data_IF_981675058894
#
_entry.id   IF_981675058894
#
_cell.length_a   1.000
_cell.length_b   1.000
_cell.length_c   1.000
_cell.angle_alpha   90.00
_cell.angle_beta   90.00
_cell.angle_gamma   90.00
#
_symmetry.space_group_name_H-M   'P 1'
#
loop_
_entity.id
_entity.type
_entity.pdbx_description
1 polymer ?
#
# COMPACT_ATOMS: atom_id res chain seq x y z
N UNK A 1 -31.37 20.13 5.48
CA UNK A 1 -29.97 19.45 5.44
C UNK A 1 -28.95 20.15 5.07
N UNK A 2 -28.77 21.31 4.46
CA UNK A 2 -27.47 22.34 4.16
C UNK A 2 -27.00 23.10 5.38
N UNK A 3 -27.81 23.34 5.94
CA UNK A 3 -28.08 25.03 7.30
C UNK A 3 -27.67 23.82 8.42
N UNK A 4 -27.33 22.69 8.48
CA UNK A 4 -27.37 21.48 9.58
C UNK A 4 -25.86 21.24 9.43
N UNK A 5 -25.50 20.68 8.22
CA UNK A 5 -23.99 20.67 7.71
C UNK A 5 -23.33 21.50 8.34
N UNK A 6 -23.47 22.90 7.60
CA UNK A 6 -22.81 24.52 7.82
C UNK A 6 -22.63 24.69 9.30
N UNK A 7 -23.71 24.71 9.91
CA UNK A 7 -23.79 24.61 11.69
C UNK A 7 -22.47 24.08 12.23
N UNK A 8 -22.69 22.30 11.92
CA UNK A 8 -21.51 21.30 11.98
C UNK A 8 -20.12 21.50 11.66
N UNK A 9 -19.96 22.01 10.86
CA UNK A 9 -19.12 22.72 10.32
C UNK A 9 -18.29 23.66 11.18
N UNK A 10 -19.48 24.50 11.22
CA UNK A 10 -18.70 25.83 11.83
C UNK A 10 -18.10 26.06 13.62
N UNK A 11 -19.28 24.73 14.25
CA UNK A 11 -18.98 23.92 15.78
C UNK A 11 -17.68 23.13 15.51
N UNK A 12 -17.44 22.30 14.36
CA UNK A 12 -16.24 21.66 14.60
C UNK A 12 -14.70 22.57 14.19
N UNK A 13 -15.12 23.53 13.26
CA UNK A 13 -13.80 24.54 12.89
C UNK A 13 -13.54 25.08 14.01
N UNK A 14 -14.26 25.41 15.31
CA UNK A 14 -14.10 26.26 16.47
C UNK A 14 -13.43 25.64 17.19
N UNK A 15 -13.92 24.16 17.41
CA UNK A 15 -13.72 23.10 18.60
C UNK A 15 -12.02 22.69 18.22
N UNK A 16 -12.07 22.37 16.75
CA UNK A 16 -10.46 22.49 16.22
C UNK A 16 -9.71 23.49 16.60
N UNK A 17 -9.90 24.64 16.42
CA UNK A 17 -9.18 25.84 16.39
C UNK A 17 -8.39 25.56 17.89
N UNK A 18 -9.23 25.91 18.78
CA UNK A 18 -8.59 25.21 20.30
C UNK A 18 -7.75 24.21 20.50
N UNK A 19 -8.21 22.92 19.75
CA UNK A 19 -7.29 21.82 20.10
C UNK A 19 -5.91 22.29 19.40
N UNK A 20 -5.92 22.75 18.11
CA UNK A 20 -4.63 22.94 17.27
C UNK A 20 -3.57 23.75 18.81
N UNK A 21 -4.59 24.72 18.91
CA UNK A 21 -3.85 25.63 19.48
C UNK A 21 -2.63 24.94 21.08
N UNK A 22 -3.36 23.93 21.65
CA UNK A 22 -3.02 23.35 23.12
C UNK A 22 -1.84 22.15 22.12
N UNK A 23 -2.34 21.46 21.58
CA UNK A 23 -1.27 20.45 20.64
C UNK A 23 -0.21 20.99 19.93
N UNK A 24 -0.47 22.17 19.02
CA UNK A 24 1.42 23.14 18.50
C UNK A 24 2.40 22.76 19.85
N UNK A 25 1.70 23.88 20.81
CA UNK A 25 2.59 23.86 21.95
C UNK A 25 2.90 22.31 22.23
N UNK A 26 2.30 21.92 22.89
CA UNK A 26 3.05 20.46 23.66
C UNK A 26 3.68 19.77 22.39
N UNK A 27 3.68 19.81 21.27
CA UNK A 27 4.58 19.55 20.14
C UNK A 27 5.65 20.64 20.03
N UNK A 28 5.59 21.92 19.94
CA UNK A 28 7.15 22.63 20.49
C UNK A 28 7.78 22.06 21.30
N UNK A 29 7.18 22.02 22.64
CA UNK A 29 7.45 22.04 23.73
C UNK A 29 8.81 21.02 24.21
N UNK A 30 8.04 19.49 23.19
CA UNK A 30 8.35 18.81 23.08
C UNK A 30 9.77 18.42 21.94
N UNK A 31 9.37 19.08 20.93
CA UNK A 31 10.88 18.87 19.91
C UNK A 31 11.61 19.75 20.06
N UNK A 32 11.65 21.28 20.69
CA UNK A 32 12.86 21.56 21.93
C UNK A 32 13.93 20.70 22.36
N UNK A 33 12.76 19.66 23.27
CA UNK A 33 13.57 18.65 24.37
C UNK A 33 14.33 18.01 23.45
N UNK A 34 13.52 17.06 22.31
CA UNK A 34 14.49 16.84 21.37
C UNK A 34 15.87 17.28 20.96
N UNK A 35 15.89 18.29 20.19
CA UNK A 35 16.72 19.04 19.45
C UNK A 35 17.75 19.40 20.91
N UNK A 36 17.59 20.03 22.06
CA UNK A 36 18.72 19.76 22.77
C UNK A 36 19.07 18.46 23.14
N UNK A 37 18.71 17.11 23.42
CA UNK A 37 19.03 15.72 23.24
C UNK A 37 20.23 15.69 21.79
N UNK A 38 19.62 16.00 21.12
CA UNK A 38 20.47 15.78 19.76
C UNK A 38 21.66 16.75 19.58
N UNK A 39 21.74 17.92 20.55
CA UNK A 39 22.92 18.71 20.47
C UNK A 39 23.84 18.14 20.99
N UNK A 40 23.82 16.96 21.86
CA UNK A 40 25.44 16.05 22.92
C UNK A 40 25.41 14.94 22.05
N UNK A 41 24.65 14.23 21.12
CA UNK A 41 24.72 13.22 20.58
C UNK A 41 23.59 12.83 19.98
N UNK A 42 23.40 12.19 18.51
CA UNK A 42 22.57 12.03 17.66
C UNK A 42 21.38 11.20 18.44
N UNK A 43 21.43 10.86 19.52
CA UNK A 43 20.69 9.67 20.40
C UNK A 43 19.55 10.27 21.54
N UNK A 44 18.58 9.64 21.82
CA UNK A 44 17.57 10.39 22.01
C UNK A 44 17.38 9.09 23.48
N UNK A 45 17.04 9.84 24.25
CA UNK A 45 17.01 8.88 25.35
C UNK A 45 15.68 8.41 25.83
N UNK A 46 15.50 7.25 26.51
CA UNK A 46 13.95 6.43 26.47
C UNK A 46 12.80 7.93 27.08
N UNK A 47 13.08 7.93 27.79
CA UNK A 47 12.58 9.18 28.24
C UNK A 47 11.44 10.05 27.14
N UNK A 48 12.45 10.66 26.58
CA UNK A 48 11.93 11.93 25.46
C UNK A 48 11.21 10.95 24.16
N UNK A 49 11.80 9.81 24.20
CA UNK A 49 11.11 8.46 23.29
C UNK A 49 9.77 8.62 23.83
N UNK A 50 9.83 8.00 24.92
CA UNK A 50 8.45 8.01 25.78
C UNK A 50 7.14 8.93 25.66
N UNK A 51 7.55 10.32 25.49
CA UNK A 51 7.16 11.80 25.64
C UNK A 51 6.54 12.05 24.09
N UNK A 52 7.44 11.33 23.00
CA UNK A 52 7.48 11.29 21.69
C UNK A 52 5.64 10.26 21.48
N UNK A 53 5.85 8.80 21.92
CA UNK A 53 5.10 8.02 22.05
C UNK A 53 3.69 8.89 22.72
N UNK A 54 3.66 9.43 23.65
CA UNK A 54 2.34 9.95 24.74
C UNK A 54 1.84 10.65 23.27
N UNK A 55 2.66 11.80 23.20
CA UNK A 55 1.79 12.74 22.31
C UNK A 55 1.61 12.16 20.89
N UNK A 56 2.09 10.97 20.14
CA UNK A 56 1.37 10.51 19.21
C UNK A 56 0.13 10.05 19.17
N UNK A 57 -0.36 9.33 20.61
CA UNK A 57 -1.50 8.87 20.98
C UNK A 57 -2.63 10.18 21.03
N UNK A 58 -2.31 10.92 21.67
CA UNK A 58 -3.14 12.03 22.32
C UNK A 58 -3.36 13.02 21.04
N UNK A 59 -2.96 12.94 19.71
CA UNK A 59 -3.63 13.33 18.42
C UNK A 59 -4.26 12.63 17.08
N UNK A 60 -5.51 12.95 17.97
CA UNK A 60 -6.65 12.01 17.46
C UNK A 60 -7.32 12.63 16.04
N UNK A 61 -7.33 11.76 15.21
CA UNK A 61 -7.81 12.12 13.87
C UNK A 61 -8.83 13.35 14.01
N UNK A 62 -9.39 13.64 13.08
CA UNK A 62 -10.77 14.49 12.83
C UNK A 62 -10.55 14.90 11.57
N UNK A 63 -11.91 15.71 11.38
CA UNK A 63 -12.49 16.42 9.65
C UNK A 63 -12.40 17.46 9.94
N UNK A 64 -11.15 17.59 9.08
CA UNK A 64 -10.95 19.18 8.79
C UNK A 64 -11.25 19.89 7.29
N UNK A 65 -11.22 21.43 6.81
CA UNK A 65 -11.47 21.96 5.37
C UNK A 65 -10.42 21.02 4.74
N UNK A 66 -11.18 20.73 3.62
CA UNK A 66 -10.34 20.85 2.46
C UNK A 66 -10.65 21.58 1.59
N UNK A 67 -10.29 22.43 1.04
CA UNK A 67 -11.11 23.81 0.09
C UNK A 67 -12.41 23.79 1.38
N UNK A 68 -13.20 23.89 -0.48
CA UNK A 68 -14.54 24.58 0.54
C UNK A 68 -15.42 23.12 1.20
N UNK A 69 -15.51 22.27 0.99
CA UNK A 69 -15.46 20.67 1.88
C UNK A 69 -14.88 20.57 2.58
N UNK A 70 -15.31 19.83 3.79
CA UNK A 70 -15.02 18.29 4.45
C UNK A 70 -14.52 17.19 4.23
N UNK A 71 -13.22 16.97 4.75
CA UNK A 71 -12.94 15.96 4.30
C UNK A 71 -13.48 14.82 4.61
N UNK A 72 -13.67 13.97 3.48
CA UNK A 72 -14.05 12.96 3.50
C UNK A 72 -14.24 11.39 4.20
N UNK A 73 -12.70 11.53 5.16
CA UNK A 73 -11.70 10.68 6.18
C UNK A 73 -11.18 11.50 7.24
N UNK A 74 -11.30 10.98 8.45
CA UNK A 74 -10.63 11.69 9.31
C UNK A 74 -9.04 11.47 9.06
N UNK A 75 -8.34 12.44 9.48
CA UNK A 75 -7.00 12.32 9.60
C UNK A 75 -6.66 13.34 11.06
N UNK A 76 -5.09 12.52 11.51
CA UNK A 76 -4.45 13.65 12.00
C UNK A 76 -2.91 14.26 11.46
N UNK A 77 -3.51 15.98 11.08
CA UNK A 77 -2.36 16.51 10.74
C UNK A 77 -1.14 16.76 11.76
N UNK A 78 -1.85 16.40 13.27
CA UNK A 78 -0.24 16.75 13.60
C UNK A 78 0.54 15.33 13.63
N UNK A 79 -0.23 14.35 13.56
CA UNK A 79 0.61 13.21 13.40
C UNK A 79 1.45 13.16 12.79
N UNK A 80 1.01 13.78 11.21
CA UNK A 80 1.99 13.94 9.99
C UNK A 80 3.31 14.76 10.21
N UNK A 81 2.28 15.67 11.02
CA UNK A 81 3.86 16.60 11.22
C UNK A 81 4.65 16.48 12.27
N UNK A 82 4.66 15.60 13.27
CA UNK A 82 5.34 14.98 14.10
C UNK A 82 6.22 14.13 13.59
N UNK A 83 5.60 13.17 12.35
CA UNK A 83 6.50 12.48 11.26
C UNK A 83 7.63 12.77 10.82
N UNK A 84 6.84 13.79 9.91
CA UNK A 84 7.92 14.43 9.15
C UNK A 84 8.86 15.90 9.52
N UNK A 85 8.70 16.16 10.73
CA UNK A 85 9.52 16.53 11.43
C UNK A 85 10.83 15.42 12.28
N UNK A 86 10.38 14.45 12.92
CA UNK A 86 11.18 13.31 13.53
C UNK A 86 12.30 12.87 12.24
N UNK A 87 11.83 12.50 10.59
CA UNK A 87 12.58 12.01 10.08
C UNK A 87 13.68 13.20 9.21
N UNK A 88 13.10 14.45 9.31
CA UNK A 88 14.21 15.34 9.43
C UNK A 88 15.35 15.66 10.42
N UNK A 89 14.69 15.27 11.36
CA UNK A 89 16.34 15.41 12.83
C UNK A 89 16.87 14.38 12.31
N UNK A 90 18.24 14.57 12.88
CA UNK A 90 19.42 14.03 12.63
C UNK A 90 19.48 13.07 13.61
N UNK A 91 18.75 11.91 13.95
CA UNK A 91 18.26 10.97 14.88
C UNK A 91 18.92 10.05 14.44
N UNK A 92 19.74 9.31 15.45
CA UNK A 92 20.10 7.89 14.63
C UNK A 92 19.09 6.53 15.11
N UNK A 93 19.90 5.68 14.28
CA UNK A 93 18.57 4.63 13.60
C UNK A 93 18.06 4.11 15.12
N UNK A 94 19.00 3.69 15.67
CA UNK A 94 18.69 2.76 17.23
C UNK A 94 17.46 4.18 18.20
N UNK A 95 17.45 5.36 18.25
CA UNK A 95 16.87 5.71 18.68
C UNK A 95 15.26 6.15 17.38
N UNK A 96 15.85 5.95 16.43
CA UNK A 96 14.24 6.60 15.27
C UNK A 96 13.95 4.68 15.34
N UNK A 97 14.33 3.79 15.71
CA UNK A 97 14.01 1.86 15.78
C UNK A 97 13.14 2.16 16.89
N UNK A 98 13.13 2.52 17.88
CA UNK A 98 12.28 2.59 19.17
C UNK A 98 11.03 3.50 18.93
N UNK A 99 11.00 5.20 18.11
CA UNK A 99 10.35 5.57 17.91
C UNK A 99 8.84 5.06 17.12
N UNK A 100 9.73 4.72 16.13
CA UNK A 100 8.61 3.68 15.37
C UNK A 100 8.01 2.66 16.02
N UNK A 101 8.80 1.87 16.81
CA UNK A 101 8.15 1.12 17.76
C UNK A 101 7.30 1.02 18.83
N UNK A 102 7.57 2.27 19.28
CA UNK A 102 6.53 2.99 20.37
C UNK A 102 5.44 3.86 19.99
N UNK A 103 5.48 4.41 18.74
CA UNK A 103 4.56 5.57 18.26
C UNK A 103 3.32 4.87 18.02
N UNK A 104 2.74 5.90 17.35
CA UNK A 104 1.51 5.85 16.27
C UNK A 104 1.43 6.85 15.27
N UNK A 105 1.31 6.79 14.01
CA UNK A 105 1.28 7.22 13.29
C UNK A 105 0.13 6.73 11.88
N UNK A 106 -0.95 6.22 12.72
CA UNK A 106 -2.00 5.86 12.42
C UNK A 106 -3.02 7.21 11.78
N UNK A 107 -3.67 7.51 10.76
CA UNK A 107 -4.38 8.33 10.24
C UNK A 107 -3.57 9.64 10.01
N UNK A 108 -2.26 9.54 9.92
CA UNK A 108 -1.50 10.87 9.78
C UNK A 108 -1.58 11.49 8.14
N UNK A 109 -1.81 12.57 8.48
CA UNK A 109 -1.98 13.80 7.37
C UNK A 109 -0.49 14.04 6.48
N UNK A 110 -0.31 13.13 5.20
CA UNK A 110 0.81 13.14 4.81
C UNK A 110 1.30 13.75 3.28
N UNK A 111 -0.11 14.24 3.01
CA UNK A 111 -0.64 14.59 1.56
C UNK A 111 0.20 15.47 1.28
N UNK A 112 1.30 14.77 -0.34
CA UNK A 112 1.74 15.92 -0.35
C UNK A 112 3.03 16.22 -0.42
N UNK A 113 3.56 15.00 1.02
CA UNK A 113 4.48 15.56 1.66
C UNK A 113 5.63 14.59 0.71
N UNK A 114 7.12 15.24 0.80
CA UNK A 114 8.39 14.78 0.71
C UNK A 114 8.44 13.75 1.59
N UNK A 115 8.68 12.67 1.24
CA UNK A 115 9.40 11.03 2.18
C UNK A 115 10.47 10.50 1.50
N UNK A 116 10.88 11.31 0.38
CA UNK A 116 11.71 10.40 -0.68
C UNK A 116 13.29 9.77 0.18
N UNK A 117 13.32 8.68 0.39
CA UNK A 117 14.10 7.62 1.13
C UNK A 117 14.15 7.52 2.89
N UNK A 118 12.69 8.05 2.94
CA UNK A 118 12.15 8.14 4.75
C UNK A 118 12.26 6.25 4.97
N UNK A 119 12.86 6.15 6.19
CA UNK A 119 12.52 4.95 7.02
C UNK A 119 11.70 4.89 7.53
N UNK A 120 10.69 4.27 7.22
CA UNK A 120 9.25 4.04 7.37
C UNK A 120 9.16 2.51 7.96
N UNK A 121 9.97 1.69 7.46
CA UNK A 121 9.83 0.54 8.23
C UNK A 121 9.38 -0.07 10.10
N UNK A 122 8.09 -0.99 9.41
CA UNK A 122 8.05 -1.39 11.10
C UNK A 122 6.74 -0.64 11.36
N UNK A 123 6.78 0.92 10.94
CA UNK A 123 5.96 1.92 11.66
C UNK A 123 4.49 1.50 11.37
N UNK A 124 3.37 1.82 12.73
CA UNK A 124 2.06 1.93 12.42
C UNK A 124 1.77 3.22 11.90
N UNK A 125 0.93 2.91 10.38
CA UNK A 125 0.83 4.01 9.39
C UNK A 125 -0.82 3.69 8.70
N UNK A 126 -1.40 2.29 9.56
CA UNK A 126 -2.69 2.41 9.10
C UNK A 126 -3.61 3.73 8.97
N UNK A 127 -4.54 3.86 7.84
CA UNK A 127 -5.13 4.71 7.57
C UNK A 127 -4.81 6.04 7.70
N UNK A 128 -3.41 6.37 7.28
CA UNK A 128 -2.89 7.31 6.72
C UNK A 128 -2.97 8.12 5.70
N UNK A 129 -2.90 9.11 5.20
CA UNK A 129 -3.40 9.97 4.09
C UNK A 129 -1.70 10.21 3.65
N UNK A 130 -1.52 9.30 2.72
CA UNK A 130 0.10 9.34 1.56
C UNK A 130 -0.66 9.86 -0.12
N UNK A 131 -1.94 10.28 0.17
CA UNK A 131 -1.85 10.60 -1.63
C UNK A 131 -1.17 12.12 -1.89
N UNK A 132 -0.67 11.83 -3.19
CA UNK A 132 0.03 12.22 -4.19
C UNK A 132 1.02 12.63 -3.25
N UNK A 133 1.93 11.74 -2.09
CA UNK A 133 2.97 12.09 -1.57
C UNK A 133 4.06 11.43 -2.58
N UNK A 134 5.74 11.74 -1.99
CA UNK A 134 6.50 10.94 -2.68
C UNK A 134 7.17 10.12 -1.71
N UNK A 135 7.42 8.94 -1.89
CA UNK A 135 7.82 7.87 -1.07
C UNK A 135 8.81 7.46 -2.27
N UNK A 136 9.46 7.49 -3.05
CA UNK A 136 10.49 6.91 -3.62
C UNK A 136 11.23 6.59 -3.00
N UNK A 137 12.12 5.51 -3.29
CA UNK A 137 13.43 4.90 -2.63
C UNK A 137 12.85 4.82 -0.95
N UNK A 138 11.40 4.62 -0.63
CA UNK A 138 11.56 4.80 0.82
C UNK A 138 11.61 3.35 1.44
N UNK A 139 11.99 3.46 2.59
CA UNK A 139 11.74 1.81 3.43
C UNK A 139 10.55 1.70 3.81
N UNK A 140 9.60 0.86 3.43
CA UNK A 140 8.31 0.82 3.88
C UNK A 140 8.25 -0.76 4.51
N UNK A 141 9.46 -1.75 4.76
CA UNK A 141 8.99 -2.74 5.10
C UNK A 141 8.39 -3.04 6.51
N UNK A 142 7.51 -4.23 6.00
CA UNK A 142 6.89 -4.75 7.20
C UNK A 142 5.82 -3.47 7.98
N UNK A 143 5.74 -2.38 7.19
CA UNK A 143 4.97 -1.59 7.24
C UNK A 143 3.51 -1.42 8.03
N UNK A 144 2.72 -0.94 8.70
CA UNK A 144 0.83 -1.36 8.72
C UNK A 144 0.44 -0.10 8.02
N UNK A 145 -0.01 -0.24 6.31
CA UNK A 145 -0.40 0.56 6.01
C UNK A 145 -1.58 0.27 5.74
N UNK A 146 -2.50 -0.82 6.19
CA UNK A 146 -3.79 -1.38 6.23
C UNK A 146 -5.18 0.13 6.07
N UNK A 147 -5.74 0.03 4.76
CA UNK A 147 -7.13 1.44 4.77
C UNK A 147 -6.18 2.28 4.36
N UNK A 148 -5.08 2.96 4.14
CA UNK A 148 -4.02 3.84 3.69
C UNK A 148 -4.61 4.41 2.60
N UNK A 149 -4.62 5.51 2.30
CA UNK A 149 -4.65 6.27 1.08
C UNK A 149 -3.57 6.87 0.25
N UNK A 150 -3.20 5.89 -0.38
CA UNK A 150 -1.65 6.20 -1.48
C UNK A 150 -2.25 6.74 -2.87
N UNK A 151 -3.46 7.23 -2.81
CA UNK A 151 -3.71 7.36 -4.15
C UNK A 151 -2.86 8.49 -4.99
N UNK A 152 -2.58 8.65 -6.58
CA UNK A 152 -1.31 9.21 -7.27
C UNK A 152 -0.18 9.19 -6.45
N UNK A 153 0.47 8.69 -4.82
CA UNK A 153 1.32 8.20 -4.64
C UNK A 153 2.59 8.08 -5.75
N UNK A 154 3.84 8.72 -5.19
CA UNK A 154 5.07 7.55 -5.96
C UNK A 154 5.65 7.06 -4.99
N UNK A 155 6.08 5.37 -5.06
CA UNK A 155 6.64 4.81 -4.91
C UNK A 155 7.40 4.02 -5.64
N UNK A 156 8.23 4.47 -6.65
CA UNK A 156 9.13 4.13 -7.05
C UNK A 156 10.30 3.39 -6.41
N UNK A 157 10.60 1.89 -6.68
CA UNK A 157 11.55 1.94 -5.71
C UNK A 157 11.64 1.75 -4.50
N UNK A 158 10.42 1.90 -4.06
CA UNK A 158 10.46 1.98 -2.53
C UNK A 158 10.42 -0.47 -2.33
N UNK A 159 10.83 -0.17 -0.79
CA UNK A 159 10.99 -1.20 -0.17
C UNK A 159 9.43 -1.99 0.58
N UNK A 160 8.77 -2.32 0.16
CA UNK A 160 7.29 -2.84 0.60
C UNK A 160 7.55 -4.20 0.89
N UNK A 161 8.19 -4.52 1.28
CA UNK A 161 8.40 -6.13 1.81
C UNK A 161 7.81 -6.43 2.92
N UNK A 162 6.41 -7.63 3.22
CA UNK A 162 5.81 -7.55 3.95
C UNK A 162 5.24 -6.80 5.01
N UNK A 163 5.10 -5.66 3.75
CA UNK A 163 3.75 -4.43 4.27
C UNK A 163 2.58 -4.89 4.58
N UNK A 164 1.82 -4.61 5.43
CA UNK A 164 0.29 -5.00 5.66
C UNK A 164 -0.68 -3.53 4.45
N UNK A 165 -0.98 -3.71 3.40
CA UNK A 165 -1.62 -3.16 2.48
C UNK A 165 -3.08 -3.49 2.64
N UNK A 166 -3.58 -3.98 3.33
CA UNK A 166 -5.05 -4.79 3.19
C UNK A 166 -6.12 -3.32 3.20
N UNK A 167 -6.65 -3.09 1.81
CA UNK A 167 -8.19 -2.44 1.66
C UNK A 167 -7.50 -0.97 1.68
N UNK A 168 -6.24 -0.67 1.07
CA UNK A 168 -5.50 0.36 1.05
C UNK A 168 -6.34 0.96 -0.61
N UNK A 169 -5.92 2.30 -0.74
CA UNK A 169 -6.32 3.01 -2.45
C UNK A 169 -4.77 3.30 -2.76
N UNK A 170 -4.43 2.63 -3.77
CA UNK A 170 -3.43 2.71 -4.68
C UNK A 170 -3.90 3.39 -6.02
N UNK A 171 -4.44 3.33 -6.32
CA UNK A 171 -5.37 3.79 -7.81
C UNK A 171 -3.98 5.02 -8.22
N UNK A 172 -3.73 5.02 -9.41
CA UNK A 172 -2.76 5.79 -10.28
C UNK A 172 -1.53 6.04 -9.39
N UNK A 173 -0.97 5.26 -8.16
CA UNK A 173 0.25 5.03 -7.47
C UNK A 173 1.00 4.21 -8.65
N UNK A 174 2.33 5.25 -8.39
CA UNK A 174 3.66 4.90 -9.47
C UNK A 174 4.23 3.81 -8.28
N UNK A 175 4.44 2.62 -8.87
CA UNK A 175 5.43 1.57 -7.20
C UNK A 175 6.25 0.74 -8.93
N UNK A 176 6.89 1.74 -9.53
CA UNK A 176 7.67 1.09 -10.28
C UNK A 176 9.24 0.36 -9.76
N UNK A 177 9.92 -0.90 -9.95
CA UNK A 177 10.84 -1.31 -9.74
C UNK A 177 10.83 -1.41 -8.07
N UNK A 178 9.38 -1.04 -7.48
CA UNK A 178 9.37 -1.33 -6.35
C UNK A 178 9.61 -2.85 -5.85
N UNK A 179 10.01 -3.39 -3.88
CA UNK A 179 9.75 -4.80 -3.78
C UNK A 179 8.56 -4.77 -2.90
N UNK A 180 7.51 -5.63 -3.44
CA UNK A 180 5.96 -5.77 -2.07
C UNK A 180 6.27 -7.38 -2.31
N UNK A 181 7.82 -7.83 -2.16
CA UNK A 181 7.48 -9.61 -1.94
C UNK A 181 6.97 -9.60 -0.31
N UNK A 182 5.68 -10.46 -0.39
CA UNK A 182 4.78 -11.27 0.80
C UNK A 182 3.93 -9.87 1.16
N UNK A 183 4.04 -9.23 0.45
CA UNK A 183 3.00 -7.66 0.92
C UNK A 183 1.55 -8.68 1.01
N UNK A 184 0.98 -7.85 2.18
CA UNK A 184 -0.47 -8.57 2.00
C UNK A 184 -1.77 -6.92 1.72
N UNK A 185 -2.03 -7.29 0.32
CA UNK A 185 -2.80 -6.21 -0.37
C UNK A 185 -4.44 -6.83 -0.74
N UNK A 186 -5.06 -7.68 0.20
CA UNK A 186 -6.41 -7.79 0.23
C UNK A 186 -7.23 -6.90 -0.15
N UNK A 187 -7.96 -6.68 -0.85
CA UNK A 187 -8.84 -5.77 -1.08
C UNK A 187 -8.44 -4.36 -1.49
N UNK A 188 -7.39 -4.59 -1.30
CA UNK A 188 -6.36 -2.97 -1.93
C UNK A 188 -7.21 -2.76 -3.47
N UNK A 189 -7.09 -1.39 -3.88
CA UNK A 189 -7.71 -0.54 -5.00
C UNK A 189 -6.30 -0.39 -6.22
N UNK A 190 -5.93 -1.28 -6.80
CA UNK A 190 -5.24 -0.61 -7.51
C UNK A 190 -5.31 -0.25 -9.41
N UNK A 191 -6.40 0.27 -9.24
CA UNK A 191 -6.89 0.56 -10.46
C UNK A 191 -6.63 1.69 -11.33
N UNK A 192 -5.29 1.54 -12.41
CA UNK A 192 -4.36 2.35 -12.90
C UNK A 192 -3.12 2.70 -12.40
N UNK A 193 -3.14 2.04 -11.53
CA UNK A 193 -1.40 1.91 -10.82
C UNK A 193 -0.83 1.08 -12.09
N UNK A 194 0.82 1.85 -11.74
CA UNK A 194 2.17 1.10 -12.27
C UNK A 194 3.24 0.44 -11.22
N UNK A 195 3.24 -0.91 -11.45
CA UNK A 195 3.87 -2.40 -11.31
C UNK A 195 4.99 -2.73 -12.05
N UNK A 196 5.59 -1.51 -13.03
CA UNK A 196 6.35 -2.34 -13.95
C UNK A 196 7.63 -2.25 -13.40
N UNK A 197 8.19 -3.49 -13.84
CA UNK A 197 9.54 -4.35 -13.02
C UNK A 197 9.39 -4.65 -11.76
N UNK A 198 8.30 -3.98 -11.13
CA UNK A 198 7.95 -4.64 -9.48
C UNK A 198 8.07 -5.98 -9.27
N UNK A 199 8.69 -6.38 -7.83
CA UNK A 199 9.05 -7.49 -7.31
C UNK A 199 7.93 -8.02 -6.58
N UNK A 200 6.85 -8.31 -6.74
CA UNK A 200 5.21 -8.71 -6.36
C UNK A 200 5.73 -10.12 -5.69
N UNK A 201 6.85 -10.79 -5.58
CA UNK A 201 6.41 -12.75 -5.64
C UNK A 201 5.68 -13.07 -3.59
N UNK A 202 5.12 -13.47 -4.15
CA UNK A 202 4.35 -14.12 -3.36
C UNK A 202 3.18 -13.19 -2.34
N UNK A 203 2.65 -12.52 -2.70
CA UNK A 203 2.03 -10.97 -2.53
C UNK A 203 0.86 -11.91 -2.20
N UNK A 204 -0.10 -11.86 -0.82
CA UNK A 204 -1.50 -11.75 -0.74
C UNK A 204 -2.15 -10.51 -1.90
N UNK A 205 -3.37 -10.81 -2.98
CA UNK A 205 -3.78 -9.68 -3.29
C UNK A 205 -5.51 -10.08 -3.78
N UNK A 206 -6.22 -11.09 -3.30
CA UNK A 206 -6.79 -11.80 -2.73
C UNK A 206 -8.15 -10.83 -2.91
N UNK A 207 -9.13 -10.29 -4.00
CA UNK A 207 -10.58 -9.54 -4.05
C UNK A 207 -10.11 -8.16 -4.30
N UNK A 208 -8.66 -7.91 -4.50
CA UNK A 208 -8.43 -6.42 -4.99
C UNK A 208 -8.76 -5.85 -6.59
N UNK A 209 -9.02 -5.08 -6.35
CA UNK A 209 -9.18 -4.55 -7.46
C UNK A 209 -7.92 -3.86 -8.60
N UNK A 210 -7.69 -3.97 -10.01
CA UNK A 210 -6.59 -4.33 -10.37
C UNK A 210 -6.52 -3.90 -11.96
N UNK A 211 -7.70 -3.20 -12.14
CA UNK A 211 -8.62 -2.82 -13.26
C UNK A 211 -7.31 -1.86 -14.12
N UNK A 212 -7.30 -2.39 -14.89
CA UNK A 212 -5.78 -1.66 -15.84
C UNK A 212 -4.74 -1.52 -15.51
N UNK A 213 -3.82 -2.08 -14.54
CA UNK A 213 -2.73 -2.29 -13.73
C UNK A 213 -1.74 -2.50 -14.51
N UNK A 214 -0.84 -1.57 -14.62
CA UNK A 214 0.43 -2.44 -15.43
C UNK A 214 1.72 -2.74 -14.81
N UNK A 215 1.82 -4.26 -15.32
CA UNK A 215 2.79 -5.55 -14.89
C UNK A 215 3.83 -5.75 -15.44
N UNK A 216 4.13 -5.04 -16.53
CA UNK A 216 4.89 -4.98 -17.47
C UNK A 216 6.35 -5.61 -17.05
N UNK A 217 7.39 -6.20 -17.42
CA UNK A 217 8.10 -7.05 -17.04
C UNK A 217 8.43 -7.17 -15.65
N UNK A 218 7.14 -7.39 -14.62
CA UNK A 218 7.19 -7.56 -13.18
C UNK A 218 6.79 -8.83 -12.79
N UNK A 219 7.76 -8.76 -11.65
CA UNK A 219 7.52 -10.24 -11.51
C UNK A 219 6.37 -10.73 -10.06
N UNK A 220 5.79 -11.64 -10.72
CA UNK A 220 4.63 -11.79 -9.61
C UNK A 220 4.43 -13.55 -9.42
N UNK A 221 5.86 -13.97 -9.23
CA UNK A 221 5.22 -15.30 -9.26
C UNK A 221 4.79 -15.99 -7.58
N UNK A 222 4.09 -16.87 -7.57
CA UNK A 222 3.12 -17.69 -6.61
C UNK A 222 2.62 -16.53 -5.59
N UNK A 223 1.44 -15.08 -7.03
CA UNK A 223 0.84 -14.06 -6.02
C UNK A 223 -0.46 -14.99 -5.99
N UNK A 224 -0.95 -14.65 -5.09
CA UNK A 224 -2.79 -15.07 -4.82
C UNK A 224 -3.65 -13.94 -5.21
N UNK A 225 -3.99 -13.89 -6.48
CA UNK A 225 -5.00 -13.45 -7.34
C UNK A 225 -6.03 -13.87 -6.93
N UNK A 226 -6.72 -14.65 -5.84
CA UNK A 226 -7.93 -15.41 -5.78
C UNK A 226 -9.06 -14.61 -6.02
N UNK A 227 -9.63 -14.31 -6.90
CA UNK A 227 -11.14 -13.59 -6.89
C UNK A 227 -11.38 -11.98 -7.14
N UNK A 228 -9.71 -12.29 -7.54
CA UNK A 228 -9.42 -10.01 -7.70
C UNK A 228 -9.60 -10.28 -9.62
N UNK A 229 -10.45 -8.88 -9.34
CA UNK A 229 -10.38 -8.23 -10.79
C UNK A 229 -9.48 -7.51 -11.49
N UNK A 230 -9.02 -8.16 -12.72
CA UNK A 230 -8.00 -7.75 -13.56
C UNK A 230 -8.35 -7.45 -14.82
N UNK A 231 -9.33 -7.10 -14.71
CA UNK A 231 -9.72 -6.38 -16.00
C UNK A 231 -8.83 -5.76 -16.78
N UNK A 232 -8.61 -5.55 -18.33
CA UNK A 232 -8.02 -4.34 -18.85
C UNK A 232 -6.07 -4.55 -18.27
N UNK A 233 -6.05 -5.02 -17.42
CA UNK A 233 -4.33 -5.63 -16.63
C UNK A 233 -3.26 -5.75 -17.76
N UNK A 234 -2.37 -5.53 -17.76
CA UNK A 234 -1.26 -5.41 -18.31
C UNK A 234 -0.02 -6.27 -17.85
N UNK A 235 -0.02 -7.15 -18.23
CA UNK A 235 1.16 -8.38 -17.43
C UNK A 235 2.52 -8.91 -18.67
N UNK A 236 2.59 -7.74 -20.08
CA UNK A 236 3.75 -8.19 -21.00
C UNK A 236 4.66 -8.61 -20.52
N UNK A 237 5.36 -9.83 -20.44
CA UNK A 237 6.83 -10.00 -20.08
C UNK A 237 6.59 -10.63 -18.18
N UNK A 238 5.53 -10.22 -18.37
CA UNK A 238 5.22 -10.95 -16.47
C UNK A 238 6.00 -12.01 -16.42
N UNK A 239 5.83 -12.67 -14.86
CA UNK A 239 6.39 -13.60 -14.53
C UNK A 239 5.04 -13.88 -13.83
N UNK A 240 3.88 -14.98 -13.64
CA UNK A 240 2.96 -15.43 -13.10
C UNK A 240 3.11 -16.92 -12.66
N UNK A 241 4.43 -17.67 -12.95
CA UNK A 241 4.62 -18.67 -12.42
C UNK A 241 4.14 -19.09 -10.91
N UNK A 242 3.34 -20.56 -10.59
CA UNK A 242 2.72 -20.29 -9.80
C UNK A 242 1.78 -19.48 -8.99
N UNK A 243 1.19 -18.81 -9.95
CA UNK A 243 0.39 -17.65 -9.09
C UNK A 243 -1.91 -18.23 -9.19
N UNK A 244 -1.88 -17.93 -7.68
CA UNK A 244 -3.35 -17.82 -8.10
C UNK A 244 -4.33 -17.43 -8.74
N UNK A 245 -4.87 -17.99 -9.84
CA UNK A 245 -5.87 -16.94 -11.08
C UNK A 245 -7.11 -17.65 -10.84
N UNK A 246 -7.30 -18.49 -9.83
CA UNK A 246 -9.04 -18.81 -9.65
C UNK A 246 -9.56 -17.45 -9.29
N UNK A 247 -10.79 -18.03 -9.87
CA UNK A 247 -11.89 -16.72 -9.53
C UNK A 247 -11.68 -15.45 -10.11
N UNK A 248 -10.56 -15.26 -10.93
CA UNK A 248 -10.34 -13.76 -11.40
C UNK A 248 -10.87 -13.25 -13.00
N UNK A 249 -10.44 -12.30 -13.06
CA UNK A 249 -11.34 -11.72 -14.44
C UNK A 249 -10.28 -11.02 -15.58
N UNK A 250 -9.59 -11.76 -16.27
CA UNK A 250 -8.93 -11.20 -17.02
C UNK A 250 -9.31 -10.17 -18.36
N UNK A 251 -10.56 -10.19 -18.27
CA UNK A 251 -11.03 -9.37 -19.60
C UNK A 251 -10.62 -8.39 -20.35
N UNK A 252 -9.92 -8.09 -21.10
CA UNK A 252 -9.31 -7.20 -21.94
C UNK A 252 -7.74 -7.16 -21.36
N UNK A 253 -7.06 -8.50 -20.86
CA UNK A 253 -6.27 -8.02 -20.51
C UNK A 253 -4.48 -8.42 -21.68
N UNK A 254 -3.70 -8.42 -21.35
CA UNK A 254 -2.54 -8.24 -22.27
C UNK A 254 -1.38 -8.92 -21.28
N UNK A 255 -1.57 -10.31 -22.48
CA UNK A 255 -0.45 -11.75 -21.64
C UNK A 255 0.19 -12.07 -22.65
N UNK A 256 0.91 -11.22 -23.70
CA UNK A 256 2.02 -11.28 -24.73
C UNK A 256 3.62 -11.51 -23.58
N UNK A 257 4.02 -12.63 -24.07
CA UNK A 257 5.51 -13.24 -23.33
C UNK A 257 5.19 -13.45 -21.75
N UNK A 258 3.66 -13.53 -21.09
CA UNK A 258 3.47 -14.06 -20.23
C UNK A 258 4.05 -15.04 -19.23
N UNK A 259 4.97 -15.53 -18.81
CA UNK A 259 5.10 -16.78 -18.09
C UNK A 259 3.85 -17.45 -17.06
N UNK A 260 3.33 -18.35 -17.26
CA UNK A 260 2.00 -18.94 -16.61
C UNK A 260 2.39 -20.63 -16.27
N UNK A 261 3.86 -20.73 -16.12
CA UNK A 261 3.94 -22.31 -15.44
C UNK A 261 3.52 -22.16 -14.21
N UNK A 262 2.86 -23.53 -13.74
CA UNK A 262 2.31 -24.05 -12.50
C UNK A 262 1.71 -23.16 -12.00
N UNK A 263 0.64 -21.85 -12.88
CA UNK A 263 -0.03 -21.14 -12.04
C UNK A 263 -1.92 -22.16 -11.73
N UNK A 264 -2.56 -21.53 -10.90
CA UNK A 264 -3.54 -22.36 -10.45
C UNK A 264 -5.04 -21.73 -11.16
N UNK A 265 -5.67 -22.14 -11.72
CA UNK A 265 -6.82 -21.69 -12.23
C UNK A 265 -8.38 -22.59 -12.28
N UNK A 266 -9.50 -21.74 -12.81
CA UNK A 266 -10.39 -22.73 -12.45
C UNK A 266 -10.62 -23.97 -13.68
N UNK A 267 -11.71 -24.63 -13.35
CA UNK A 267 -11.50 -25.61 -14.21
C UNK A 267 -12.46 -25.83 -15.71
N UNK A 268 -12.99 -24.49 -15.80
CA UNK A 268 -13.39 -23.83 -17.21
C UNK A 268 -12.70 -22.85 -17.55
N UNK A 269 -11.31 -22.70 -17.32
CA UNK A 269 -10.09 -21.79 -18.03
C UNK A 269 -9.72 -21.41 -19.27
N UNK A 270 -10.50 -22.90 -20.21
CA UNK A 270 -10.30 -22.77 -21.45
C UNK A 270 -11.81 -22.31 -22.09
N UNK A 271 -12.83 -22.52 -21.79
CA UNK A 271 -14.11 -21.42 -21.97
C UNK A 271 -13.46 -20.04 -21.88
N UNK A 272 -12.92 -19.76 -20.59
CA UNK A 272 -13.08 -18.36 -19.85
C UNK A 272 -12.17 -17.74 -20.95
N UNK A 273 -10.61 -18.61 -21.11
CA UNK A 273 -9.91 -17.43 -22.56
C UNK A 273 -10.65 -17.28 -23.79
N UNK A 274 -11.72 -17.62 -24.29
CA UNK A 274 -12.60 -17.54 -25.25
C UNK A 274 -13.40 -17.05 -25.24
N UNK A 275 -14.33 -16.58 -24.18
CA UNK A 275 -14.96 -15.41 -23.42
C UNK A 275 -14.50 -14.02 -23.50
N UNK A 276 -12.74 -14.05 -23.05
CA UNK A 276 -12.64 -12.93 -22.84
C UNK A 276 -12.08 -12.17 -23.91
N UNK A 277 -11.80 -10.97 -23.86
CA UNK A 277 -11.13 -10.40 -25.60
C UNK A 277 -9.55 -10.11 -24.61
N UNK A 278 -9.09 -11.21 -24.73
CA UNK A 278 -7.48 -11.08 -24.40
C UNK A 278 -6.98 -10.62 -25.79
N UNK A 279 -5.63 -9.88 -25.47
CA UNK A 279 -4.17 -10.22 -26.26
C UNK A 279 -3.30 -10.98 -25.85
N UNK A 280 -2.62 -12.04 -26.72
CA UNK A 280 -2.23 -13.03 -26.32
C UNK A 280 -2.52 -14.18 -26.24
N UNK A 281 -3.86 -14.34 -26.55
CA UNK A 281 -4.91 -15.88 -25.78
C UNK A 281 -4.32 -17.01 -27.20
N UNK A 282 -3.90 -16.66 -28.22
CA UNK A 282 -3.22 -17.93 -29.29
C UNK A 282 -1.83 -18.16 -28.82
N UNK A 283 -1.19 -17.59 -28.29
CA UNK A 283 -0.11 -17.61 -27.31
C UNK A 283 -0.11 -18.48 -26.38
N UNK A 284 -0.89 -18.22 -24.89
CA UNK A 284 -1.16 -19.31 -24.28
C UNK A 284 -1.37 -20.39 -24.35
N UNK A 285 -2.71 -20.32 -25.64
CA UNK A 285 -3.41 -22.00 -26.00
C UNK A 285 -2.10 -22.47 -26.56
N UNK A 286 -1.76 -21.95 -27.22
CA UNK A 286 -0.39 -23.16 -27.88
C UNK A 286 1.16 -23.18 -27.16
N UNK A 287 0.71 -22.72 -25.94
CA UNK A 287 2.24 -22.75 -25.14
C UNK A 287 1.89 -23.77 -23.67
N UNK A 288 0.28 -23.46 -23.48
CA UNK A 288 -0.10 -24.51 -22.03
C UNK A 288 -0.65 -25.05 -22.21
N UNK A 289 -1.31 -26.25 -21.26
CA UNK A 289 -2.38 -27.05 -21.40
C UNK A 289 -2.63 -27.00 -19.80
N UNK A 290 -3.96 -26.96 -19.38
CA UNK A 290 -4.74 -27.29 -18.32
C UNK A 290 -4.91 -28.96 -17.66
N UNK A 291 -4.12 -28.97 -16.75
CA UNK A 291 -4.02 -30.20 -16.05
C UNK A 291 -4.36 -30.37 -14.48
N UNK A 292 -4.76 -31.44 -13.88
CA UNK A 292 -5.16 -31.45 -12.73
C UNK A 292 -4.49 -32.82 -12.09
N UNK A 293 -3.36 -32.82 -11.66
CA UNK A 293 -2.56 -33.70 -11.19
C UNK A 293 -2.71 -34.06 -9.69
N UNK A 294 -3.28 -33.04 -8.94
CA UNK A 294 -3.14 -33.04 -7.81
C UNK A 294 -5.03 -32.22 -6.77
N UNK A 295 -4.82 -33.04 -5.59
CA UNK A 295 -6.25 -32.45 -4.98
C UNK A 295 -5.98 -31.18 -3.74
N UNK A 296 -7.09 -30.44 -3.41
CA UNK A 296 -6.95 -29.50 -2.38
C UNK A 296 -7.13 -31.01 -1.11
N UNK A 297 -7.36 -29.91 -0.15
CA UNK A 297 -7.62 -30.52 1.24
C UNK A 297 -9.19 -31.40 2.04
N UNK A 298 -9.68 -31.24 0.55
CA UNK A 298 -11.10 -32.22 0.56
C UNK A 298 -11.65 -32.63 -0.52
N UNK A 299 -10.11 -33.54 -1.37
CA UNK A 299 -9.67 -34.14 -2.14
C UNK A 299 -10.55 -33.50 -3.34
N UNK A 300 -10.79 -32.63 -3.48
CA UNK A 300 -11.22 -32.01 -5.16
C UNK A 300 -10.45 -31.76 -5.77
N UNK A 301 -10.60 -32.12 -7.26
CA UNK A 301 -9.03 -31.45 -8.01
C UNK A 301 -8.44 -30.44 -8.24
N UNK A 302 -7.10 -30.01 -7.91
CA UNK A 302 -6.78 -28.47 -8.38
C UNK A 302 -6.23 -28.27 -9.76
N UNK A 303 -6.62 -27.25 -10.17
CA UNK A 303 -6.46 -27.43 -12.03
C UNK A 303 -5.08 -25.69 -12.24
N UNK A 304 -3.92 -26.50 -12.83
CA UNK A 304 -3.00 -25.59 -13.06
C UNK A 304 -2.56 -25.46 -14.34
N UNK A 305 -2.05 -24.71 -14.60
CA UNK A 305 -1.30 -24.55 -16.34
C UNK A 305 0.22 -25.17 -16.34
N UNK A 306 0.45 -25.98 -17.23
CA UNK A 306 1.46 -26.59 -17.47
C UNK A 306 2.05 -25.91 -19.06
N UNK A 307 3.31 -25.60 -19.08
CA UNK A 307 4.01 -25.11 -20.14
C UNK A 307 4.50 -26.36 -20.81
N UNK A 308 4.18 -26.37 -22.33
CA UNK A 308 4.03 -27.23 -23.46
C UNK A 308 5.69 -27.33 -23.36
N UNK A 309 6.51 -28.76 -22.92
CA UNK A 309 7.68 -28.49 -23.77
C UNK A 309 7.83 -29.01 -25.32
N UNK A 310 8.54 -27.81 -25.71
CA UNK A 310 8.93 -27.83 -27.24
C UNK A 310 10.12 -29.14 -27.51
#
# INVERSE_FOLDING_TARGET
MQNQNRKIGERSVRRESGRKGSQVILMSNLLKKVEEELKQNNTLSDAVIARIAALSFSFKPYKYLEGDSLSGKEYSPERGQLLITLLLMKIDTGSFTKIKQRTTFAGADLRGADLKNADLSYSTLGSANFKETDLSDANLKNADLNDANLWGANLNRANLSGADLKRSDLRWATLNESNLKFANMNGAQLSGAQLIKADIQQAFVQYADLGGTLFNDANLSGVNFLGAKMNKVNFNNADLSRADLRMSNLDEAILLGTELNKALVDSNWVEKLSDWRLTGSKEIQSSYHVISDSLDQWKHPVYHLRKIKK
#
